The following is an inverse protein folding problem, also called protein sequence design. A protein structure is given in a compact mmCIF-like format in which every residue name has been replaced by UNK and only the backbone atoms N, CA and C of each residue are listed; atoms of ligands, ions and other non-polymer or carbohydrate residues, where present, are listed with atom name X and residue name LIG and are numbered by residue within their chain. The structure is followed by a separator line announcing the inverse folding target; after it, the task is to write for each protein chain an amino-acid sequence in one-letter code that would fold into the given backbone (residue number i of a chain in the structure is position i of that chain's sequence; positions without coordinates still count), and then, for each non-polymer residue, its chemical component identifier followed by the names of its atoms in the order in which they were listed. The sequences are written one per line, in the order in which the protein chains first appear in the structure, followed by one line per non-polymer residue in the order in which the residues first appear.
data_IF_105972289655
#
_entry.id   IF_105972289655
#
_cell.length_a   1.000
_cell.length_b   1.000
_cell.length_c   1.000
_cell.angle_alpha   90.00
_cell.angle_beta   90.00
_cell.angle_gamma   90.00
#
_symmetry.space_group_name_H-M   'P 1'
#
loop_
_entity.id
_entity.type
_entity.pdbx_description
1 polymer ?
#
# COMPACT_ATOMS: atom_id res chain seq x y z
N UNK A 1 -0.93 17.44 19.24
CA UNK A 1 -1.01 16.21 18.21
C UNK A 1 -0.77 16.95 16.72
N UNK A 2 0.32 16.65 15.89
CA UNK A 2 0.51 17.15 14.58
C UNK A 2 -0.24 16.60 13.53
N UNK A 3 -1.11 17.11 13.21
CA UNK A 3 -2.03 16.18 12.26
C UNK A 3 -0.94 16.31 10.81
N UNK A 4 -0.99 14.73 10.99
CA UNK A 4 0.05 13.97 9.78
C UNK A 4 -1.38 14.14 8.51
N UNK A 5 -0.79 14.61 7.43
CA UNK A 5 -1.82 13.82 6.31
C UNK A 5 -1.76 12.57 6.34
N UNK A 6 -2.64 11.54 6.18
CA UNK A 6 -2.81 10.34 5.46
C UNK A 6 -3.47 10.96 4.35
N UNK A 7 -3.40 9.86 2.88
CA UNK A 7 -3.81 10.19 2.02
C UNK A 7 -5.22 9.71 1.82
N UNK A 8 -5.79 8.83 2.17
CA UNK A 8 -6.83 7.76 2.22
C UNK A 8 -7.12 7.61 3.87
N UNK A 9 -8.44 8.01 4.14
CA UNK A 9 -9.44 7.58 5.60
C UNK A 9 -10.60 6.94 5.24
N UNK A 10 -10.70 5.95 5.62
CA UNK A 10 -12.11 5.33 5.61
C UNK A 10 -12.63 5.62 7.27
N UNK A 11 -13.82 6.19 7.31
CA UNK A 11 -14.26 6.72 8.39
C UNK A 11 -15.84 5.66 8.68
N UNK A 12 -15.71 5.00 9.77
CA UNK A 12 -17.38 4.84 9.95
C UNK A 12 -17.86 5.35 11.42
N UNK A 13 -19.05 6.02 10.71
CA UNK A 13 -20.35 6.88 12.01
C UNK A 13 -20.27 5.65 13.59
N UNK A 14 -20.09 6.84 14.50
CA UNK A 14 -20.01 6.49 15.79
C UNK A 14 -18.48 5.08 16.22
N UNK A 15 -17.73 5.14 15.05
CA UNK A 15 -16.76 4.62 15.50
C UNK A 15 -15.56 4.78 15.53
N UNK A 16 -15.22 5.91 14.30
CA UNK A 16 -13.80 6.66 13.94
C UNK A 16 -13.32 6.06 12.86
N UNK A 17 -12.19 6.15 12.63
CA UNK A 17 -11.02 5.89 11.32
C UNK A 17 -11.06 4.26 11.59
N UNK A 18 -11.26 3.37 10.36
CA UNK A 18 -10.96 2.10 10.28
C UNK A 18 -10.34 1.41 9.99
N UNK A 19 -9.64 2.27 8.43
CA UNK A 19 -8.71 2.12 7.49
C UNK A 19 -8.22 3.46 6.92
N UNK A 20 -6.54 3.08 6.79
CA UNK A 20 -5.89 4.22 5.87
C UNK A 20 -4.94 3.86 5.26
N UNK A 21 -4.74 4.39 4.11
CA UNK A 21 -3.91 4.63 3.16
C UNK A 21 -3.09 5.43 2.78
N UNK A 22 -1.14 5.54 3.36
CA UNK A 22 -0.69 6.58 2.92
C UNK A 22 0.02 5.79 1.69
N UNK A 23 0.49 6.91 0.88
CA UNK A 23 0.78 6.80 -0.87
C UNK A 23 1.64 7.37 -0.49
N UNK A 24 3.52 7.27 -1.45
CA UNK A 24 4.83 8.29 -1.64
C UNK A 24 5.08 7.91 -2.86
N UNK A 25 5.31 9.03 -3.55
CA UNK A 25 6.19 8.39 -4.71
C UNK A 25 7.86 8.76 -4.33
N UNK A 26 8.53 8.13 -4.85
CA UNK A 26 9.98 8.52 -4.98
C UNK A 26 10.94 8.93 -5.84
N UNK A 27 11.03 9.64 -6.37
CA UNK A 27 11.47 10.21 -7.71
C UNK A 27 13.26 10.41 -7.77
N UNK A 28 13.68 10.84 -6.25
CA UNK A 28 15.33 10.62 -6.28
C UNK A 28 15.56 9.75 -5.25
N UNK A 29 15.45 8.32 -5.37
CA UNK A 29 15.25 7.17 -4.77
C UNK A 29 16.17 6.75 -3.99
N UNK A 30 17.60 6.49 -4.37
CA UNK A 30 18.26 5.50 -3.45
C UNK A 30 19.36 6.70 -2.39
N UNK A 31 19.07 7.73 -2.42
CA UNK A 31 19.73 8.86 -1.55
C UNK A 31 19.02 8.73 -0.23
N UNK A 32 17.62 8.84 -0.17
CA UNK A 32 16.68 9.46 0.96
C UNK A 32 16.14 7.82 1.37
N UNK A 33 16.39 6.93 0.82
CA UNK A 33 15.99 5.64 1.89
C UNK A 33 15.94 5.61 2.67
N UNK A 34 16.82 5.69 3.84
CA UNK A 34 17.03 5.78 5.25
C UNK A 34 15.91 6.57 5.66
N UNK A 35 15.92 8.01 5.25
CA UNK A 35 15.51 9.23 5.76
C UNK A 35 13.64 8.67 5.64
N UNK A 36 13.07 8.21 4.37
CA UNK A 36 12.14 7.61 4.09
C UNK A 36 11.63 6.35 5.18
N UNK A 37 12.48 5.64 5.65
CA UNK A 37 12.17 4.49 6.55
C UNK A 37 11.82 5.31 7.77
N UNK A 38 12.74 5.87 8.01
CA UNK A 38 12.65 6.76 9.38
C UNK A 38 10.97 7.47 9.68
N UNK A 39 11.33 8.06 8.59
CA UNK A 39 9.82 9.03 8.17
C UNK A 39 7.97 7.99 8.44
N UNK A 40 8.65 6.99 7.47
CA UNK A 40 7.37 5.81 7.77
C UNK A 40 7.24 4.95 9.60
N UNK A 41 8.09 4.97 9.67
CA UNK A 41 8.34 4.33 11.24
C UNK A 41 7.24 5.32 12.14
N UNK A 42 8.01 6.37 12.22
CA UNK A 42 7.74 7.33 13.11
C UNK A 42 6.22 7.71 12.74
N UNK A 43 5.38 8.03 11.43
CA UNK A 43 4.76 8.10 11.04
C UNK A 43 3.55 7.04 11.57
N UNK A 44 3.80 5.92 11.37
CA UNK A 44 3.44 4.39 11.75
C UNK A 44 3.18 4.06 13.02
N UNK A 45 4.01 4.75 13.95
CA UNK A 45 3.89 4.22 16.20
C UNK A 45 2.71 5.50 16.23
N UNK A 46 3.21 7.10 15.76
CA UNK A 46 1.94 8.00 16.19
C UNK A 46 0.55 8.13 15.51
N UNK A 47 0.20 7.40 14.66
CA UNK A 47 -1.09 6.68 13.85
C UNK A 47 -1.27 5.98 14.81
N UNK A 48 -0.91 4.82 15.12
CA UNK A 48 -1.11 3.54 16.08
C UNK A 48 -1.42 4.02 17.52
N UNK A 49 -0.45 5.02 17.96
CA UNK A 49 -0.85 5.21 19.41
C UNK A 49 -2.44 6.10 19.47
N UNK A 50 -2.52 7.19 18.36
CA UNK A 50 -4.13 7.17 18.41
C UNK A 50 -4.82 6.89 18.04
N UNK A 51 -5.07 5.65 16.76
CA UNK A 51 -5.91 4.93 16.28
C UNK A 51 -5.56 3.38 16.40
N UNK A 52 -5.44 2.41 17.64
CA UNK A 52 -4.88 1.28 17.58
C UNK A 52 -5.42 0.19 17.15
N UNK A 53 -6.72 0.75 17.02
CA UNK A 53 -7.90 -0.51 16.07
C UNK A 53 -7.90 -0.02 14.56
N UNK A 54 -7.01 0.84 13.87
CA UNK A 54 -6.96 1.45 12.58
C UNK A 54 -6.24 0.19 11.68
N UNK A 55 -6.68 -0.01 10.32
CA UNK A 55 -5.84 -0.81 9.66
C UNK A 55 -5.30 0.01 8.65
N UNK A 56 -3.70 0.05 9.15
CA UNK A 56 -2.89 1.19 8.43
C UNK A 56 -2.24 0.67 6.84
N UNK A 57 -2.28 0.89 5.90
CA UNK A 57 -1.43 0.79 4.39
C UNK A 57 -0.77 1.78 4.20
N UNK A 58 0.47 1.30 3.75
CA UNK A 58 1.96 2.26 2.92
C UNK A 58 2.05 1.85 1.83
N UNK A 59 1.81 2.53 0.87
CA UNK A 59 2.40 2.14 -0.86
C UNK A 59 3.48 2.96 -1.03
N UNK A 60 4.93 2.77 -1.52
CA UNK A 60 5.99 3.16 -1.97
C UNK A 60 5.86 2.76 -3.99
N UNK A 61 5.80 4.22 -4.21
CA UNK A 61 6.16 3.60 -6.01
C UNK A 61 7.76 4.40 -6.24
N UNK A 62 8.42 3.54 -6.80
CA UNK A 62 9.55 3.98 -7.16
C UNK A 62 9.65 3.83 -8.50
N UNK A 63 10.01 5.69 -9.18
CA UNK A 63 10.75 5.39 -10.68
C UNK A 63 11.68 4.53 -10.95
N UNK A 64 12.02 3.41 -11.67
CA UNK A 64 12.72 2.91 -12.05
C UNK A 64 13.96 3.30 -12.93
N UNK A 65 14.41 4.38 -12.34
CA UNK A 65 15.20 4.97 -13.40
C UNK A 65 16.96 4.07 -13.75
N UNK A 66 17.02 3.57 -14.90
CA UNK A 66 17.33 2.77 -15.59
C UNK A 66 19.15 3.35 -15.34
N UNK A 67 20.31 2.68 -15.25
CA UNK A 67 21.89 3.11 -15.48
C UNK A 67 21.88 3.44 -16.71
N UNK A 68 22.51 5.03 -17.02
CA UNK A 68 22.23 5.46 -18.52
C UNK A 68 22.80 7.02 -18.67
N UNK A 69 22.92 7.15 -19.92
CA UNK A 69 23.24 9.09 -20.28
C UNK A 69 22.63 9.85 -19.54
N UNK A 70 23.20 10.54 -18.51
CA UNK A 70 22.08 11.47 -18.05
C UNK A 70 21.55 11.26 -16.78
N UNK A 71 21.40 10.03 -16.03
CA UNK A 71 20.89 9.34 -14.96
C UNK A 71 22.54 9.20 -13.82
N UNK A 72 22.03 10.56 -13.15
CA UNK A 72 23.00 10.37 -12.05
C UNK A 72 22.88 8.96 -10.97
N UNK A 73 23.93 8.22 -10.58
CA UNK A 73 24.00 7.05 -10.25
C UNK A 73 23.30 7.05 -9.06
N UNK A 74 23.81 8.24 -8.26
CA UNK A 74 23.00 7.87 -6.93
C UNK A 74 20.84 8.20 -7.15
N UNK A 75 20.68 7.94 -8.44
CA UNK A 75 19.52 8.20 -9.02
C UNK A 75 18.78 6.76 -9.68
N UNK A 76 19.94 5.91 -9.86
CA UNK A 76 20.14 4.70 -10.35
C UNK A 76 19.13 3.95 -9.71
N UNK A 77 17.88 3.41 -9.62
CA UNK A 77 17.16 1.94 -9.70
C UNK A 77 17.27 0.61 -9.73
N UNK A 78 17.72 0.60 -11.53
CA UNK A 78 17.70 -0.60 -11.77
C UNK A 78 18.88 -0.66 -12.91
N UNK A 79 20.43 -1.31 -12.76
CA UNK A 79 21.40 -1.58 -13.19
C UNK A 79 21.51 -2.33 -14.71
N UNK A 80 22.59 -1.73 -15.83
CA UNK A 80 22.41 -2.25 -16.65
C UNK A 80 22.02 -4.06 -16.93
N UNK A 81 21.99 -4.92 -16.33
CA UNK A 81 21.78 -5.75 -16.33
C UNK A 81 19.90 -6.39 -16.30
N UNK A 82 19.36 -4.99 -15.94
CA UNK A 82 17.92 -5.07 -15.40
C UNK A 82 17.53 -5.28 -14.06
N UNK A 83 18.36 -5.16 -13.05
CA UNK A 83 18.51 -6.07 -11.81
C UNK A 83 18.54 -4.47 -10.64
N UNK A 84 17.89 -4.82 -9.64
CA UNK A 84 17.41 -3.61 -8.46
C UNK A 84 18.62 -3.24 -7.85
N UNK A 85 19.32 -2.06 -7.61
CA UNK A 85 20.44 -1.77 -7.26
C UNK A 85 20.47 -2.56 -5.85
N UNK A 86 21.75 -2.23 -5.11
CA UNK A 86 21.37 -2.50 -3.81
C UNK A 86 21.03 -1.95 -2.57
N UNK A 87 21.11 -0.61 -3.04
CA UNK A 87 19.97 0.15 -1.92
C UNK A 87 18.74 -0.23 -2.27
N UNK A 88 18.49 -0.07 -3.14
CA UNK A 88 16.64 -0.71 -3.33
C UNK A 88 16.45 -2.33 -2.81
N UNK A 89 17.36 -3.16 -3.04
CA UNK A 89 17.43 -4.73 -1.74
C UNK A 89 16.79 -4.27 -0.64
N UNK A 90 17.80 -3.52 -0.31
CA UNK A 90 17.72 -3.13 1.24
C UNK A 90 16.95 -2.86 1.86
N UNK A 91 16.23 -1.53 0.63
CA UNK A 91 14.61 -1.01 1.17
C UNK A 91 13.92 -1.52 1.10
N UNK A 92 13.85 -2.67 0.49
CA UNK A 92 12.86 -4.08 0.24
C UNK A 92 12.88 -4.53 1.42
N UNK A 93 14.18 -5.08 1.86
CA UNK A 93 14.31 -6.12 2.96
C UNK A 93 13.94 -5.19 4.35
N UNK A 94 13.94 -3.79 4.67
CA UNK A 94 13.59 -3.03 5.35
C UNK A 94 12.25 -3.45 5.80
N UNK A 95 11.23 -2.87 4.53
CA UNK A 95 10.06 -2.84 4.77
C UNK A 95 9.26 -3.61 4.54
N UNK A 96 9.96 -5.19 4.20
CA UNK A 96 9.41 -6.20 4.68
C UNK A 96 9.56 -6.82 5.82
N UNK A 97 10.12 -6.15 6.61
CA UNK A 97 10.18 -5.95 8.63
C UNK A 97 9.34 -5.04 8.90
N UNK A 98 9.01 -4.46 8.46
CA UNK A 98 7.99 -3.05 9.04
C UNK A 98 6.22 -3.67 8.53
N UNK A 99 6.18 -4.58 7.63
CA UNK A 99 4.89 -5.29 7.46
C UNK A 99 4.09 -6.10 8.52
N UNK A 100 2.72 -6.70 8.33
CA UNK A 100 1.98 -7.29 8.63
C UNK A 100 1.68 -7.63 10.08
N UNK A 101 1.38 -6.17 10.37
CA UNK A 101 1.13 -5.99 11.75
C UNK A 101 -0.09 -7.29 11.59
N UNK A 102 -0.60 -8.10 12.93
CA UNK A 102 -1.77 -8.90 13.22
C UNK A 102 -2.42 -7.77 13.98
N UNK A 103 -2.60 -7.57 15.29
CA UNK A 103 -3.43 -7.08 16.05
C UNK A 103 -2.96 -6.05 16.88
N UNK A 104 -4.14 -5.43 17.58
CA UNK A 104 -3.92 -3.99 18.61
C UNK A 104 -2.70 -3.86 19.60
N UNK A 105 -2.50 -4.69 20.18
CA UNK A 105 -1.49 -5.31 20.97
C UNK A 105 0.15 -5.16 20.14
N UNK A 106 0.24 -5.64 18.90
CA UNK A 106 1.63 -5.93 18.64
C UNK A 106 2.07 -4.48 17.87
N UNK A 107 3.29 -4.58 17.43
CA UNK A 107 4.27 -3.53 17.62
C UNK A 107 3.52 -2.46 17.21
N UNK A 108 3.22 -1.56 17.57
CA UNK A 108 3.01 -0.26 17.29
C UNK A 108 3.66 0.67 15.79
N UNK A 109 4.87 0.21 15.62
CA UNK A 109 5.42 0.47 14.59
C UNK A 109 5.27 -0.32 13.27
N UNK A 110 4.24 -1.15 13.11
CA UNK A 110 4.22 -1.96 12.12
C UNK A 110 2.90 -1.48 10.84
N UNK A 111 2.96 -1.66 10.19
CA UNK A 111 1.70 -2.06 9.39
C UNK A 111 1.15 -2.75 9.35
N UNK A 112 -0.30 -3.26 8.48
CA UNK A 112 -0.98 -4.22 8.54
C UNK A 112 -0.45 -4.18 7.06
N UNK A 113 -0.34 -3.45 6.41
CA UNK A 113 0.16 -3.66 4.80
C UNK A 113 1.38 -2.58 4.44
N UNK A 114 2.57 -3.35 3.68
CA UNK A 114 3.49 -2.35 3.00
C UNK A 114 3.33 -2.81 1.83
N UNK A 115 3.33 -1.87 0.66
CA UNK A 115 3.30 -2.39 -1.01
C UNK A 115 4.56 -1.38 -1.48
N UNK A 116 5.58 -2.06 -2.27
CA UNK A 116 6.18 -1.53 -3.12
C UNK A 116 6.47 -1.61 -4.17
N UNK A 117 5.91 -0.91 -5.22
CA UNK A 117 6.31 -1.17 -7.20
C UNK A 117 7.06 -0.13 -7.35
N UNK A 118 7.61 -0.61 -8.43
CA UNK A 118 8.51 0.29 -9.59
C UNK A 118 8.19 0.52 -10.89
N UNK A 119 7.88 1.66 -11.04
CA UNK A 119 7.28 2.43 -12.42
C UNK A 119 8.67 2.81 -13.92
N UNK A 120 8.34 1.95 -14.42
CA UNK A 120 9.51 2.57 -15.74
C UNK A 120 9.14 4.05 -16.12
N UNK A 121 9.82 4.79 -16.47
CA UNK A 121 9.81 6.21 -16.35
C UNK A 121 9.38 7.06 -18.17
N UNK A 122 9.89 5.73 -18.25
CA UNK A 122 10.62 6.17 -20.25
C UNK A 122 10.30 4.83 -21.21
N UNK A 123 10.43 6.00 -22.87
CA UNK A 123 9.58 4.36 -23.53
C UNK A 123 8.92 4.18 -23.89
N UNK A 124 7.93 2.98 -24.48
CA UNK A 124 6.80 3.14 -24.77
C UNK A 124 6.32 1.93 -23.66
N UNK A 125 6.81 2.03 -22.50
CA UNK A 125 6.38 1.30 -21.68
C UNK A 125 6.35 2.34 -20.14
N UNK A 126 6.34 3.76 -20.02
CA UNK A 126 5.90 4.47 -19.54
C UNK A 126 5.22 4.66 -18.42
N UNK A 127 4.78 4.23 -17.21
CA UNK A 127 3.58 4.58 -16.30
C UNK A 127 3.36 2.92 -15.65
N UNK A 128 4.52 1.73 -16.61
CA UNK A 128 3.48 0.63 -16.34
C UNK A 128 4.49 0.23 -15.07
N UNK A 129 4.01 -0.94 -14.66
CA UNK A 129 4.37 -1.82 -13.50
C UNK A 129 5.80 -2.67 -13.94
N UNK A 130 6.79 -2.36 -13.01
CA UNK A 130 7.75 -3.72 -13.31
C UNK A 130 7.39 -4.86 -12.57
N UNK A 131 7.05 -5.33 -13.49
CA UNK A 131 6.11 -7.27 -12.54
C UNK A 131 7.68 -7.82 -12.05
N UNK A 132 8.85 -7.77 -12.42
CA UNK A 132 9.93 -8.62 -11.94
C UNK A 132 10.63 -8.35 -10.43
N UNK A 133 10.11 -7.05 -9.98
CA UNK A 133 10.58 -6.73 -8.64
C UNK A 133 9.67 -5.65 -7.68
N UNK A 134 9.40 -6.12 -6.39
CA UNK A 134 9.02 -7.07 -5.88
C UNK A 134 8.39 -7.96 -6.58
N UNK A 135 9.29 -9.29 -5.87
CA UNK A 135 8.56 -10.37 -6.42
C UNK A 135 7.30 -11.11 -5.94
N UNK A 136 6.69 -12.14 -6.82
CA UNK A 136 5.32 -11.96 -6.14
C UNK A 136 5.06 -12.83 -4.68
N UNK A 137 5.82 -13.43 -4.05
CA UNK A 137 6.30 -14.21 -3.16
C UNK A 137 6.29 -12.78 -2.27
N UNK A 138 6.95 -11.91 -2.15
CA UNK A 138 7.23 -11.23 -1.43
C UNK A 138 5.92 -10.25 -0.95
N UNK A 139 6.59 -10.10 0.98
CA UNK A 139 5.21 -9.88 1.65
C UNK A 139 4.52 -8.27 1.68
N UNK A 140 5.48 -7.17 0.28
CA UNK A 140 5.90 -6.28 0.20
C UNK A 140 5.27 -6.04 -1.43
N UNK A 141 4.66 -7.02 -2.04
CA UNK A 141 4.55 -7.25 -3.39
C UNK A 141 3.12 -6.70 -3.64
N UNK A 142 3.30 -5.38 -4.30
CA UNK A 142 1.75 -4.19 -4.59
C UNK A 142 0.51 -5.23 -5.06
N UNK A 143 0.81 -6.11 -5.65
CA UNK A 143 -0.70 -7.24 -5.90
C UNK A 143 -1.37 -7.78 -4.53
N UNK A 144 -0.39 -7.74 -3.59
CA UNK A 144 -0.99 -8.58 -1.80
C UNK A 144 -1.79 -7.44 -1.33
N UNK A 145 -1.37 -6.11 -1.39
CA UNK A 145 -1.12 -5.15 -0.43
C UNK A 145 -3.22 -4.47 -0.17
N UNK A 146 -4.24 -4.58 -0.79
CA UNK A 146 -5.53 -4.65 -0.89
C UNK A 146 -5.73 -5.67 -0.47
N UNK A 147 -5.59 -7.01 -0.69
CA UNK A 147 -6.16 -8.30 -0.32
C UNK A 147 -5.71 -8.29 1.45
N UNK A 148 -4.29 -7.70 1.51
CA UNK A 148 -3.95 -7.74 2.95
C UNK A 148 -4.52 -6.50 4.13
N UNK A 149 -5.01 -6.10 3.14
CA UNK A 149 -5.84 -4.41 3.99
C UNK A 149 -7.12 -5.09 4.29
N UNK A 150 -7.83 -5.55 3.23
CA UNK A 150 -9.34 -5.95 3.66
C UNK A 150 -8.89 -7.20 4.72
N UNK A 151 -8.02 -8.29 4.60
CA UNK A 151 -8.01 -9.26 5.18
C UNK A 151 -7.88 -8.66 6.71
N UNK A 152 -7.26 -8.07 7.15
CA UNK A 152 -6.90 -7.33 8.34
C UNK A 152 -7.97 -6.51 9.13
N UNK A 153 -8.91 -5.67 8.02
CA UNK A 153 -10.21 -5.47 8.23
C UNK A 153 -11.20 -6.23 8.89
N UNK A 154 -11.56 -6.87 7.84
CA UNK A 154 -12.21 -8.16 8.22
C UNK A 154 -12.41 -8.59 9.22
N UNK A 155 -10.91 -9.32 10.17
CA UNK A 155 -10.88 -10.05 10.97
C UNK A 155 -11.01 -8.98 12.66
N UNK A 156 -10.62 -7.86 11.81
CA UNK A 156 -10.67 -6.80 13.19
C UNK A 156 -12.07 -6.14 13.68
N UNK A 157 -13.32 -5.86 12.43
CA UNK A 157 -14.23 -5.22 12.04
C UNK A 157 -15.40 -6.20 12.44
N UNK A 158 -15.05 -6.87 11.69
CA UNK A 158 -15.93 -8.17 11.55
C UNK A 158 -16.14 -9.30 12.35
N UNK A 159 -15.40 -9.84 11.70
CA UNK A 159 -14.97 -11.63 12.77
C UNK A 159 -14.83 -10.83 14.39
N UNK A 160 -14.02 -10.15 14.71
CA UNK A 160 -13.84 -9.64 16.39
C UNK A 160 -14.57 -8.97 16.85
N UNK A 161 -15.17 -8.47 16.25
CA UNK A 161 -16.71 -7.51 16.71
C UNK A 161 -18.17 -7.79 15.65
N UNK A 162 -18.39 -9.23 16.01
CA UNK A 162 -19.88 -9.20 15.28
C UNK A 162 -20.95 -8.08 15.65
N UNK A 163 -21.31 -7.95 17.10
CA UNK A 163 -22.00 -6.69 17.17
C UNK A 163 -22.11 -5.35 16.37
N UNK A 164 -20.72 -5.27 15.85
CA UNK A 164 -20.31 -3.92 14.69
C UNK A 164 -20.71 -4.12 13.37
N UNK A 165 -20.42 -5.56 13.30
CA UNK A 165 -20.62 -5.99 11.54
C UNK A 165 -22.01 -5.52 10.85
N UNK A 166 -22.86 -5.07 11.50
CA UNK A 166 -24.09 -4.26 10.60
C UNK A 166 -23.97 -3.14 10.52
N UNK A 167 -22.46 -2.43 11.08
CA UNK A 167 -22.39 -1.57 10.40
C UNK A 167 -20.75 -1.47 9.49
N UNK A 168 -19.76 -2.12 10.15
CA UNK A 168 -18.58 -2.53 9.37
C UNK A 168 -18.26 -3.58 8.10
N UNK A 169 -19.47 -4.39 8.07
CA UNK A 169 -19.36 -5.04 6.89
C UNK A 169 -19.06 -4.33 5.34
N UNK A 170 -18.28 -4.75 4.81
CA UNK A 170 -17.88 -4.21 3.40
C UNK A 170 -19.10 -4.05 2.64
N UNK A 171 -19.28 -3.02 1.98
CA UNK A 171 -20.77 -3.13 0.64
C UNK A 171 -20.04 -4.11 -0.20
N UNK A 172 -21.04 -4.75 -0.79
CA UNK A 172 -21.26 -5.22 -1.98
C UNK A 172 -22.08 -5.11 -2.88
N UNK A 173 -21.81 -4.97 -4.17
CA UNK A 173 -23.05 -4.49 -5.23
C UNK A 173 -23.82 -5.30 -5.38
N UNK A 174 -25.08 -5.29 -5.65
CA UNK A 174 -26.02 -6.01 -6.21
C UNK A 174 -25.31 -6.62 -7.67
N UNK A 175 -26.16 -8.04 -7.73
CA UNK A 175 -25.95 -8.41 -8.87
C UNK A 175 -26.76 -7.82 -9.78
N UNK A 176 -28.00 -7.75 -9.54
CA UNK A 176 -29.01 -6.61 -10.27
C UNK A 176 -28.81 -5.16 -10.38
N UNK A 177 -27.35 -4.79 -9.77
CA UNK A 177 -27.16 -2.78 -9.60
C UNK A 177 -27.37 -2.57 -11.33
N UNK A 178 -28.26 -1.11 -11.51
CA UNK A 178 -28.16 -0.94 -12.65
C UNK A 178 -26.50 0.04 -12.88
N UNK A 179 -25.55 -0.09 -12.31
CA UNK A 179 -24.98 0.27 -12.53
C UNK A 179 -23.75 -0.66 -13.10
N UNK A 180 -24.55 -1.67 -13.49
CA UNK A 180 -23.83 -2.66 -13.94
C UNK A 180 -24.30 -2.98 -15.45
N UNK A 181 -25.86 -2.29 -16.06
CA UNK A 181 -26.20 -1.97 -17.58
C UNK A 181 -25.13 -1.68 -18.28
N UNK A 182 -25.16 -1.82 -19.52
CA UNK A 182 -23.96 -2.38 -20.25
C UNK A 182 -23.29 -1.01 -20.60
N UNK A 183 -23.74 0.34 -20.67
CA UNK A 183 -23.14 0.92 -21.00
C UNK A 183 -21.80 1.86 -19.72
N UNK A 184 -22.21 1.56 -18.79
CA UNK A 184 -20.93 1.99 -17.37
C UNK A 184 -20.18 0.56 -17.32
N UNK A 185 -20.29 -0.45 -17.76
CA UNK A 185 -19.24 -1.42 -17.87
C UNK A 185 -17.98 -1.31 -18.90
N UNK A 186 -18.17 -0.76 -19.67
CA UNK A 186 -17.00 -0.36 -20.86
C UNK A 186 -15.82 0.81 -20.07
N UNK A 187 -15.34 1.27 -18.93
CA UNK A 187 -14.66 2.07 -18.96
C UNK A 187 -14.11 1.48 -17.04
N UNK A 188 -14.46 0.45 -16.64
CA UNK A 188 -14.27 0.34 -15.15
C UNK A 188 -12.72 -0.08 -15.15
N UNK A 189 -11.85 -0.05 -14.51
CA UNK A 189 -10.28 -0.43 -14.49
C UNK A 189 -9.89 -1.19 -13.26
N UNK A 190 -11.03 -1.60 -12.71
CA UNK A 190 -11.49 -2.37 -11.53
C UNK A 190 -12.14 -3.75 -11.45
N UNK A 191 -11.82 -4.95 -11.04
CA UNK A 191 -13.11 -5.85 -10.94
C UNK A 191 -14.17 -5.42 -9.63
N UNK A 192 -15.23 -5.56 -9.94
CA UNK A 192 -15.99 -5.05 -9.17
C UNK A 192 -16.21 -5.91 -8.38
N UNK A 193 -16.86 -6.09 -6.88
CA UNK A 193 -17.15 -7.46 -5.87
C UNK A 193 -18.49 -6.66 -5.80
N UNK A 194 -19.24 -8.22 -6.28
CA UNK A 194 -20.88 -8.98 -6.43
C UNK A 194 -21.18 -9.47 -5.07
N UNK A 195 -22.37 -9.13 -4.62
CA UNK A 195 -22.72 -9.86 -3.23
C UNK A 195 -23.21 -11.23 -4.06
N UNK A 196 -22.81 -12.06 -3.23
CA UNK A 196 -23.84 -13.62 -3.15
C UNK A 196 -25.09 -13.46 -2.99
#
# INVERSE_FOLDING_TARGET
MKTKNVDIVVTKGGIGPVLAVSCKGMTGAVRNLTNRLEETIGECTNIHIGYPTLVFGYLFLIRANREGRGVASTDVVVDRTGRPVEGVLRFHQALSAMTGRLGVRNDASRYEAIAMAMIEVSGGRGGELIDDFPDANSPVHFGRFFETLYRRYDERYVVSAPQLARRTRRLEWSVDSPAFEAELRHGLDYRIRMGS
#
